data_IF_386181987806
#
_entry.id   IF_386181987806
#
_cell.length_a   1.000
_cell.length_b   1.000
_cell.length_c   1.000
_cell.angle_alpha   90.00
_cell.angle_beta   90.00
_cell.angle_gamma   90.00
#
_symmetry.space_group_name_H-M   'P 1'
#
loop_
_entity.id
_entity.type
_entity.pdbx_description
1 polymer ?
#
# COMPACT_ATOMS: atom_id res chain seq x y z
N UNK A 1 20.08 -0.14 -33.01
CA UNK A 1 18.46 -0.47 -34.02
C UNK A 1 18.08 -1.92 -34.51
N UNK A 2 17.34 -2.33 -34.21
CA UNK A 2 17.21 -3.70 -35.05
C UNK A 2 15.57 -3.57 -36.04
N UNK A 3 15.92 -4.78 -36.93
CA UNK A 3 14.93 -4.12 -37.99
C UNK A 3 13.42 -4.50 -37.47
N UNK A 4 13.62 -5.69 -36.25
CA UNK A 4 12.27 -6.24 -35.74
C UNK A 4 11.66 -5.11 -34.91
N UNK A 5 12.10 -3.96 -34.04
CA UNK A 5 12.15 -3.53 -33.26
C UNK A 5 11.24 -2.14 -34.16
N UNK A 6 11.96 -1.77 -35.10
CA UNK A 6 10.75 -0.87 -36.47
C UNK A 6 9.55 -1.36 -36.98
N UNK A 7 9.78 -2.65 -36.89
CA UNK A 7 8.66 -3.43 -37.54
C UNK A 7 7.38 -3.64 -36.39
N UNK A 8 7.52 -3.86 -35.39
CA UNK A 8 6.95 -3.54 -33.83
C UNK A 8 6.25 -2.34 -33.50
N UNK A 9 7.01 -1.15 -33.67
CA UNK A 9 6.95 0.02 -33.54
C UNK A 9 6.26 0.94 -34.76
N UNK A 10 5.64 0.55 -35.82
CA UNK A 10 5.24 1.65 -36.46
C UNK A 10 4.23 2.22 -36.35
N UNK A 11 3.60 2.08 -36.00
CA UNK A 11 2.29 3.46 -35.03
C UNK A 11 3.07 4.23 -34.30
N UNK A 12 4.01 4.01 -33.52
CA UNK A 12 4.49 4.78 -32.49
C UNK A 12 5.84 6.07 -33.26
N UNK A 13 6.26 4.82 -34.36
CA UNK A 13 6.66 6.19 -35.20
C UNK A 13 6.10 7.30 -35.97
N UNK A 14 5.06 6.90 -36.51
CA UNK A 14 4.50 7.25 -37.26
C UNK A 14 3.70 8.64 -36.72
N UNK A 15 2.98 8.15 -35.15
CA UNK A 15 2.88 8.95 -33.78
C UNK A 15 3.88 10.12 -33.44
N UNK A 16 5.28 9.73 -33.72
CA UNK A 16 6.49 10.81 -33.18
C UNK A 16 6.28 10.54 -31.15
N UNK A 17 5.99 9.47 -31.12
CA UNK A 17 5.78 9.37 -29.36
C UNK A 17 7.47 8.55 -28.78
N UNK A 18 8.14 8.37 -29.77
CA UNK A 18 9.52 8.41 -29.22
C UNK A 18 10.36 9.98 -28.64
N UNK A 19 11.19 9.47 -27.58
CA UNK A 19 12.10 10.61 -26.94
C UNK A 19 13.23 10.98 -27.91
N UNK A 20 13.73 12.30 -28.06
CA UNK A 20 14.55 12.42 -28.97
C UNK A 20 15.86 11.61 -29.21
N UNK A 21 16.45 10.87 -28.19
CA UNK A 21 17.59 10.05 -28.52
C UNK A 21 17.15 8.96 -29.20
N UNK A 22 15.83 7.87 -29.01
CA UNK A 22 15.56 7.22 -29.46
C UNK A 22 14.98 7.49 -31.16
N UNK A 23 14.53 8.71 -31.18
CA UNK A 23 14.27 8.99 -32.64
C UNK A 23 15.51 9.27 -33.47
N UNK A 24 16.99 9.80 -33.01
CA UNK A 24 17.88 9.59 -33.63
C UNK A 24 18.79 8.07 -33.87
N UNK A 25 18.29 7.53 -33.47
CA UNK A 25 18.55 6.00 -33.64
C UNK A 25 18.03 5.29 -34.10
N UNK A 26 16.08 5.28 -34.55
CA UNK A 26 15.77 5.14 -35.78
C UNK A 26 15.86 5.70 -37.01
N UNK A 27 16.32 7.13 -36.75
CA UNK A 27 16.48 7.57 -38.24
C UNK A 27 18.00 7.05 -39.02
N UNK A 28 18.89 6.76 -38.11
CA UNK A 28 20.32 6.14 -38.32
C UNK A 28 19.59 4.86 -38.88
N UNK A 29 18.95 4.16 -38.44
CA UNK A 29 18.51 2.77 -38.87
C UNK A 29 18.02 2.93 -40.08
N UNK A 30 16.97 3.78 -40.55
CA UNK A 30 16.36 3.85 -41.53
C UNK A 30 17.11 4.60 -42.55
N UNK A 31 18.34 4.92 -42.76
CA UNK A 31 19.41 6.13 -43.00
C UNK A 31 20.52 4.57 -43.79
N UNK A 32 20.29 3.30 -42.97
CA UNK A 32 21.09 1.81 -43.24
C UNK A 32 20.25 1.07 -43.60
N UNK A 33 19.01 0.98 -43.29
CA UNK A 33 18.14 -0.49 -44.38
C UNK A 33 16.90 0.21 -45.00
N UNK A 34 17.49 0.09 -46.49
CA UNK A 34 16.19 0.32 -47.46
C UNK A 34 14.81 -0.76 -46.86
N UNK A 35 14.88 -1.79 -46.55
CA UNK A 35 13.72 -2.46 -46.11
C UNK A 35 12.81 -1.87 -44.92
N UNK A 36 13.41 -1.33 -44.34
CA UNK A 36 12.87 -0.56 -43.03
C UNK A 36 12.01 0.59 -43.59
N UNK A 37 13.27 1.20 -44.41
CA UNK A 37 12.76 3.10 -44.47
C UNK A 37 11.51 2.82 -45.60
N UNK A 38 11.72 1.85 -46.88
CA UNK A 38 10.51 1.69 -47.46
C UNK A 38 9.21 1.32 -46.68
N UNK A 39 9.23 0.29 -45.91
CA UNK A 39 8.08 -0.32 -45.20
C UNK A 39 7.56 0.76 -44.44
N UNK A 40 8.53 1.55 -43.72
CA UNK A 40 7.83 2.66 -42.69
C UNK A 40 7.68 3.87 -43.27
N UNK A 41 8.03 4.36 -44.54
CA UNK A 41 7.39 5.46 -46.13
C UNK A 41 5.79 5.18 -46.58
N UNK A 42 5.77 3.47 -47.06
CA UNK A 42 4.43 2.64 -47.30
C UNK A 42 3.63 3.28 -45.93
N UNK A 43 3.92 2.71 -44.51
CA UNK A 43 2.64 2.48 -43.49
C UNK A 43 2.63 4.14 -43.40
N UNK A 44 3.66 5.29 -43.31
CA UNK A 44 3.16 6.58 -42.89
C UNK A 44 1.62 7.28 -44.13
N UNK A 45 2.35 6.63 -45.77
CA UNK A 45 1.40 6.77 -46.93
C UNK A 45 -0.15 6.30 -46.30
N UNK A 46 -0.34 5.34 -45.76
CA UNK A 46 -1.55 4.65 -45.44
C UNK A 46 -1.97 5.49 -43.93
N UNK A 47 -1.42 5.58 -43.58
CA UNK A 47 -1.77 6.58 -42.06
C UNK A 47 -2.08 7.71 -42.06
N UNK A 48 -1.65 8.66 -43.46
CA UNK A 48 -1.96 9.81 -43.38
C UNK A 48 -3.26 9.99 -44.59
N UNK A 49 -3.48 8.73 -45.05
CA UNK A 49 -4.30 8.43 -46.14
C UNK A 49 -6.03 8.46 -45.26
N UNK A 50 -5.87 7.67 -44.03
CA UNK A 50 -7.05 7.79 -42.80
C UNK A 50 -7.04 8.95 -41.85
N UNK A 51 -6.31 10.09 -42.07
CA UNK A 51 -6.24 10.69 -41.20
C UNK A 51 -7.25 11.95 -42.22
N UNK A 52 -7.52 11.29 -43.12
CA UNK A 52 -8.34 12.47 -43.94
C UNK A 52 -9.87 12.42 -43.08
N UNK A 53 -9.88 13.33 -42.13
CA UNK A 53 -11.26 13.27 -41.28
C UNK A 53 -12.16 13.53 -42.83
N UNK A 54 -13.19 12.45 -42.75
CA UNK A 54 -14.56 12.57 -43.41
C UNK A 54 -15.20 13.83 -42.38
N UNK A 55 -15.56 14.69 -42.68
CA UNK A 55 -16.20 15.82 -42.33
C UNK A 55 -17.71 15.49 -41.72
N UNK A 56 -17.05 14.81 -40.52
CA UNK A 56 -18.55 14.72 -39.64
C UNK A 56 -18.73 15.96 -38.74
N UNK A 57 -19.36 15.95 -39.05
CA UNK A 57 -20.17 17.81 -38.60
C UNK A 57 -20.82 17.27 -37.30
N UNK A 58 -20.39 17.86 -36.35
CA UNK A 58 -20.77 17.49 -34.65
C UNK A 58 -22.50 17.79 -35.04
N UNK A 59 -23.27 16.88 -34.29
CA UNK A 59 -24.29 17.76 -34.03
C UNK A 59 -24.43 19.22 -33.44
N UNK A 60 -25.67 20.04 -33.16
CA UNK A 60 -25.33 21.32 -32.55
C UNK A 60 -25.11 21.22 -30.87
N UNK A 61 -25.99 19.84 -30.73
CA UNK A 61 -25.65 19.68 -29.40
C UNK A 61 -24.46 18.82 -28.74
N UNK A 62 -23.58 18.63 -29.59
CA UNK A 62 -22.72 17.75 -29.34
C UNK A 62 -22.02 18.75 -28.21
N UNK A 63 -21.34 20.23 -28.24
CA UNK A 63 -20.65 20.70 -27.49
C UNK A 63 -21.23 21.59 -26.24
N UNK A 64 -22.65 21.54 -26.15
CA UNK A 64 -23.10 21.57 -25.01
C UNK A 64 -23.28 20.68 -24.08
N UNK A 65 -22.74 19.21 -24.51
CA UNK A 65 -23.39 17.84 -24.19
C UNK A 65 -21.88 17.58 -23.26
N UNK A 66 -21.14 18.04 -24.02
CA UNK A 66 -19.46 17.95 -24.06
C UNK A 66 -19.04 19.01 -22.84
N UNK A 67 -19.26 19.94 -22.97
CA UNK A 67 -19.18 21.04 -21.49
C UNK A 67 -19.54 20.72 -20.32
N UNK A 68 -21.37 20.23 -20.91
CA UNK A 68 -21.63 19.93 -19.28
C UNK A 68 -21.08 18.74 -18.49
N UNK A 69 -20.33 17.75 -19.42
CA UNK A 69 -19.71 16.51 -19.25
C UNK A 69 -18.30 16.94 -18.50
N UNK A 70 -17.64 17.57 -18.52
CA UNK A 70 -16.13 18.51 -18.20
C UNK A 70 -16.85 18.85 -16.85
N UNK A 71 -17.72 19.73 -17.00
CA UNK A 71 -17.75 20.70 -15.91
C UNK A 71 -18.34 19.63 -14.59
N UNK A 72 -19.43 18.61 -15.25
CA UNK A 72 -19.49 17.51 -13.98
C UNK A 72 -18.24 17.10 -13.57
N UNK A 73 -17.52 17.27 -14.43
CA UNK A 73 -16.46 15.99 -14.15
C UNK A 73 -15.27 16.82 -12.93
N UNK A 74 -15.14 17.85 -13.25
CA UNK A 74 -14.27 18.60 -12.73
C UNK A 74 -14.92 18.94 -11.31
N UNK A 75 -16.11 19.44 -11.10
CA UNK A 75 -16.87 19.44 -10.08
C UNK A 75 -16.76 18.33 -8.77
N UNK A 76 -16.84 16.76 -9.59
CA UNK A 76 -17.02 15.72 -8.72
C UNK A 76 -14.88 15.76 -8.50
N UNK A 77 -14.32 16.32 -8.81
CA UNK A 77 -13.02 16.60 -8.22
C UNK A 77 -12.40 17.06 -7.49
N UNK A 78 -13.46 18.17 -7.09
CA UNK A 78 -13.40 19.31 -6.15
C UNK A 78 -13.84 19.18 -5.42
N UNK A 79 -14.59 18.54 -5.40
CA UNK A 79 -15.51 17.45 -4.07
C UNK A 79 -15.21 16.48 -3.51
N UNK A 80 -14.15 15.84 -3.71
CA UNK A 80 -13.55 14.69 -2.71
C UNK A 80 -12.22 14.88 -1.66
N UNK A 81 -12.44 14.82 -0.47
CA UNK A 81 -11.75 15.70 0.41
C UNK A 81 -10.70 15.32 0.84
N UNK A 82 -9.91 15.61 0.17
CA UNK A 82 -8.15 15.87 0.95
C UNK A 82 -8.58 15.97 1.95
N UNK A 83 -8.87 17.35 2.32
CA UNK A 83 -8.61 17.47 4.07
C UNK A 83 -8.94 16.81 5.03
N UNK A 84 -10.30 15.72 5.07
CA UNK A 84 -10.87 14.49 6.26
C UNK A 84 -10.26 13.69 5.78
N UNK A 85 -9.67 12.97 5.17
CA UNK A 85 -8.29 12.15 5.48
C UNK A 85 -7.15 12.62 5.71
N UNK A 86 -6.69 13.52 6.00
CA UNK A 86 -5.76 13.92 6.60
C UNK A 86 -6.02 14.13 8.11
N UNK A 87 -6.93 14.62 8.83
CA UNK A 87 -7.44 15.09 9.63
C UNK A 87 -7.66 13.72 10.76
N UNK A 88 -8.02 12.53 9.92
CA UNK A 88 -8.17 11.14 10.66
C UNK A 88 -7.45 10.99 12.05
N UNK A 89 -6.56 11.15 11.73
CA UNK A 89 -5.10 10.60 11.87
C UNK A 89 -4.55 11.31 13.28
N UNK A 90 -4.72 12.70 13.85
CA UNK A 90 -4.53 13.83 14.84
C UNK A 90 -5.58 12.98 15.72
N UNK A 91 -7.15 13.22 15.63
CA UNK A 91 -8.05 12.63 15.88
C UNK A 91 -8.38 11.74 16.38
N UNK A 92 -7.69 10.24 16.20
CA UNK A 92 -7.42 9.05 16.89
C UNK A 92 -6.57 9.57 18.28
N UNK A 93 -5.73 9.87 18.00
CA UNK A 93 -4.49 10.10 19.00
C UNK A 93 -5.22 11.17 20.09
N UNK A 94 -6.00 12.24 19.69
CA UNK A 94 -6.41 12.94 20.55
C UNK A 94 -7.76 12.16 21.63
N UNK A 95 -8.56 11.30 20.98
CA UNK A 95 -9.26 10.39 21.62
C UNK A 95 -8.76 9.78 22.68
N UNK A 96 -7.69 8.84 22.05
CA UNK A 96 -6.80 7.93 22.58
C UNK A 96 -6.08 8.65 24.48
N UNK A 97 -5.73 9.62 23.85
CA UNK A 97 -5.30 10.83 25.38
C UNK A 97 -6.51 11.03 26.18
N UNK A 98 -7.70 11.81 25.51
CA UNK A 98 -8.77 12.00 26.39
C UNK A 98 -9.18 11.13 27.33
N UNK A 99 -9.40 9.49 26.30
CA UNK A 99 -9.78 8.56 27.67
C UNK A 99 -9.00 7.91 28.15
N UNK A 100 -7.61 8.28 28.15
CA UNK A 100 -6.55 7.88 29.16
C UNK A 100 -6.42 9.18 30.64
N UNK A 101 -6.86 10.09 30.49
CA UNK A 101 -6.94 11.41 31.00
C UNK A 101 -8.34 11.81 31.82
N UNK A 102 -9.61 10.84 31.06
CA UNK A 102 -10.62 10.22 31.80
C UNK A 102 -10.63 9.23 32.84
N UNK A 103 -9.66 8.11 32.22
CA UNK A 103 -9.32 7.01 32.99
C UNK A 103 -8.70 7.86 34.10
N UNK A 104 -7.66 7.77 34.45
CA UNK A 104 -7.38 8.44 35.64
C UNK A 104 -7.81 9.22 36.84
N UNK A 105 -8.37 10.23 35.78
CA UNK A 105 -9.39 11.26 36.98
C UNK A 105 -10.92 10.05 37.32
N UNK A 106 -11.03 9.29 36.97
CA UNK A 106 -11.89 8.41 37.59
C UNK A 106 -11.30 7.26 38.26
N UNK A 107 -10.37 7.32 38.23
CA UNK A 107 -9.78 6.42 39.28
C UNK A 107 -8.95 7.01 40.54
N UNK A 108 -8.51 7.97 40.28
CA UNK A 108 -7.96 9.15 41.13
C UNK A 108 -9.89 9.50 41.95
N UNK A 109 -10.74 9.92 41.61
CA UNK A 109 -11.86 10.10 42.05
C UNK A 109 -12.25 8.76 43.12
N UNK A 110 -12.71 7.57 42.28
CA UNK A 110 -12.90 7.02 43.01
C UNK A 110 -11.86 5.87 44.16
N UNK A 111 -11.12 5.85 43.79
CA UNK A 111 -9.52 6.14 44.48
C UNK A 111 -9.45 6.63 46.23
N UNK A 112 -10.41 7.62 46.37
CA UNK A 112 -10.56 8.27 47.64
C UNK A 112 -11.53 7.56 48.14
N UNK A 113 -10.98 5.93 48.26
CA UNK A 113 -12.33 5.70 49.35
C UNK A 113 -11.21 5.43 50.87
N UNK A 114 -11.74 6.17 51.54
CA UNK A 114 -10.87 5.60 52.94
C UNK A 114 -10.85 4.19 52.93
N UNK A 115 -9.23 3.94 53.37
CA UNK A 115 -8.50 2.68 53.79
C UNK A 115 -8.84 2.26 55.23
N UNK A 116 -10.14 1.24 55.17
CA UNK A 116 -10.23 0.58 55.84
C UNK A 116 -8.42 0.06 56.33
N UNK A 117 -7.98 -0.05 57.97
CA UNK A 117 -7.24 -0.71 58.24
C UNK A 117 -6.95 -1.95 57.86
N UNK A 118 -6.13 -2.54 56.96
CA UNK A 118 -6.09 -4.17 56.90
C UNK A 118 -5.33 -3.96 56.77
N UNK A 119 -4.89 -4.54 58.37
CA UNK A 119 -3.49 -4.60 58.95
C UNK A 119 -2.66 -5.51 58.17
N UNK A 120 -1.32 -4.77 57.90
CA UNK A 120 -0.24 -5.80 57.23
C UNK A 120 -0.08 -7.37 56.80
N UNK A 121 -0.13 -7.68 56.52
CA UNK A 121 -0.15 -8.95 56.29
C UNK A 121 -0.04 -9.56 54.60
N UNK A 122 0.45 -8.97 53.52
CA UNK A 122 0.83 -9.15 52.27
C UNK A 122 1.78 -8.73 51.99
N UNK A 123 2.68 -7.87 52.91
CA UNK A 123 4.24 -7.56 52.80
C UNK A 123 5.11 -8.54 53.04
N UNK A 124 5.16 -9.62 53.89
CA UNK A 124 5.98 -10.63 54.05
C UNK A 124 5.68 -12.03 54.05
N UNK A 125 5.04 -12.20 53.12
CA UNK A 125 4.65 -13.50 52.38
C UNK A 125 5.43 -13.58 50.68
N UNK A 126 6.39 -12.54 50.03
CA UNK A 126 6.59 -12.66 48.99
C UNK A 126 8.38 -12.24 49.07
N UNK A 127 8.88 -11.89 50.02
CA UNK A 127 9.88 -12.49 50.03
C UNK A 127 11.15 -13.27 50.80
N UNK A 128 10.32 -13.91 51.19
CA UNK A 128 10.52 -15.78 52.06
C UNK A 128 10.78 -16.49 51.52
N UNK A 129 9.77 -16.67 50.61
CA UNK A 129 9.33 -17.99 49.53
C UNK A 129 10.10 -17.86 48.24
N UNK A 130 10.65 -17.05 47.98
CA UNK A 130 11.32 -16.35 46.56
C UNK A 130 13.11 -16.72 47.02
N UNK A 131 13.91 -16.71 48.05
CA UNK A 131 14.58 -16.69 48.08
C UNK A 131 15.44 -18.09 48.72
N UNK A 132 14.16 -18.76 48.81
CA UNK A 132 14.40 -20.43 49.55
C UNK A 132 14.19 -21.45 47.96
N UNK A 133 14.05 -21.15 47.02
CA UNK A 133 13.50 -21.81 45.86
C UNK A 133 13.87 -21.03 44.00
N UNK A 134 15.33 -20.58 44.54
CA UNK A 134 15.54 -20.20 43.30
C UNK A 134 16.09 -21.39 41.95
N UNK A 135 15.11 -22.07 41.87
CA UNK A 135 15.74 -23.00 41.01
C UNK A 135 16.75 -22.19 39.84
N UNK A 136 18.08 -23.38 39.25
CA UNK A 136 18.39 -22.70 38.49
C UNK A 136 17.55 -21.94 37.07
N UNK A 137 18.34 -21.36 36.33
CA UNK A 137 17.57 -20.21 35.05
C UNK A 137 17.16 -21.86 34.39
N UNK A 138 18.24 -22.41 33.85
CA UNK A 138 18.40 -23.58 33.29
C UNK A 138 16.92 -24.51 33.56
N UNK A 139 16.34 -24.93 34.75
CA UNK A 139 15.23 -25.58 35.05
C UNK A 139 13.79 -24.59 34.80
N UNK A 140 14.43 -23.47 34.99
CA UNK A 140 12.74 -22.49 34.60
C UNK A 140 12.42 -22.63 33.09
N UNK A 141 13.64 -22.90 32.61
CA UNK A 141 13.38 -22.72 30.72
C UNK A 141 12.89 -24.07 30.77
N UNK A 142 12.99 -24.93 31.14
CA UNK A 142 12.83 -26.32 30.73
C UNK A 142 11.16 -26.49 31.24
N UNK A 143 10.61 -25.97 32.40
CA UNK A 143 9.64 -25.82 32.74
C UNK A 143 8.38 -24.81 31.66
N UNK A 144 8.97 -24.00 31.19
CA UNK A 144 7.99 -22.63 30.28
C UNK A 144 7.98 -24.00 29.54
N UNK A 145 9.29 -24.09 28.77
CA UNK A 145 8.96 -24.96 27.49
C UNK A 145 8.54 -26.25 27.04
N UNK A 146 8.76 -26.54 28.24
CA UNK A 146 7.47 -28.08 29.03
C UNK A 146 6.05 -27.98 28.44
N UNK A 147 5.48 -26.75 28.58
CA UNK A 147 4.19 -26.59 28.23
C UNK A 147 3.88 -25.94 27.19
N UNK A 148 4.77 -25.79 25.91
CA UNK A 148 4.07 -26.03 24.76
C UNK A 148 4.48 -27.13 24.16
N UNK A 149 4.72 -28.54 24.42
CA UNK A 149 4.38 -29.14 23.88
C UNK A 149 2.80 -30.41 23.44
N UNK A 150 2.37 -29.26 24.37
CA UNK A 150 0.53 -29.46 24.39
C UNK A 150 -0.47 -29.23 23.59
N UNK A 151 0.53 -28.03 22.12
CA UNK A 151 -0.07 -27.35 20.95
C UNK A 151 -1.24 -28.53 20.28
N UNK A 152 -2.59 -28.51 19.97
CA UNK A 152 -3.36 -29.04 19.11
C UNK A 152 -3.07 -29.03 17.72
N UNK A 153 -3.16 -30.03 17.10
CA UNK A 153 -2.53 -30.25 15.87
C UNK A 153 -3.18 -29.23 14.88
N UNK A 154 -2.29 -28.64 14.05
CA UNK A 154 -2.24 -27.57 13.12
C UNK A 154 -2.36 -25.75 13.53
N UNK A 155 -2.42 -25.97 15.15
CA UNK A 155 -2.25 -24.87 15.80
C UNK A 155 -0.50 -23.84 15.03
N UNK A 156 -0.76 -22.77 15.21
CA UNK A 156 0.28 -21.69 14.68
C UNK A 156 1.75 -21.75 15.75
N UNK A 157 1.42 -22.51 17.12
CA UNK A 157 2.30 -22.97 18.18
C UNK A 157 3.46 -24.51 17.48
N UNK A 158 2.34 -25.25 16.68
CA UNK A 158 3.42 -26.29 16.16
C UNK A 158 3.93 -25.76 15.48
N UNK A 159 4.04 -25.26 14.54
CA UNK A 159 5.37 -24.80 13.39
C UNK A 159 6.56 -24.03 14.27
N UNK A 160 6.53 -23.37 15.35
CA UNK A 160 7.57 -22.88 16.22
C UNK A 160 8.22 -23.69 17.04
N UNK A 161 7.76 -24.54 17.57
CA UNK A 161 7.98 -26.15 18.39
C UNK A 161 8.86 -27.17 17.15
N UNK A 162 8.01 -26.85 16.69
CA UNK A 162 9.40 -28.65 15.38
C UNK A 162 9.12 -28.23 13.91
N UNK A 163 10.06 -27.32 13.79
CA UNK A 163 10.50 -26.42 12.64
C UNK A 163 10.64 -27.05 11.76
N UNK A 164 11.28 -28.84 11.90
CA UNK A 164 12.04 -29.62 10.71
C UNK A 164 11.29 -30.61 10.41
N UNK A 165 9.82 -31.22 10.86
CA UNK A 165 9.23 -32.33 10.45
C UNK A 165 8.04 -32.19 9.58
N UNK A 166 8.20 -30.83 8.35
CA UNK A 166 7.17 -30.50 7.61
C UNK A 166 8.35 -30.48 6.48
N UNK A 167 8.71 -31.36 6.03
CA UNK A 167 8.94 -31.82 4.53
C UNK A 167 8.63 -33.02 4.11
#
# INVERSE_FOLDING_TARGET
MNCRFIQDNLIDIAEEKFPAETRKEIDVHLRSCNRCADLTTRFAQLWQTWQDPVSVKPSPAFLSQLWQRIEKSEERRLVVPFLLSSWQRPLRAAVAVATMVVGVLLGNYLGHVPVWNVTDSSQQLTSQEAQENALPAEQLFDYYLGGLDDFPSGSAGEFYVNPGQNG
#
